data_IF_163689326299
#
_entry.id   IF_163689326299
#
_cell.length_a   1.000
_cell.length_b   1.000
_cell.length_c   1.000
_cell.angle_alpha   90.00
_cell.angle_beta   90.00
_cell.angle_gamma   90.00
#
_symmetry.space_group_name_H-M   'P 1'
#
loop_
_entity.id
_entity.type
_entity.pdbx_description
1 polymer ?
#
# COMPACT_ATOMS: atom_id res chain seq x y z
N UNK A 1 24.29 8.95 -20.07
CA UNK A 1 24.12 7.98 -19.25
C UNK A 1 23.62 8.61 -17.43
N UNK A 2 22.35 8.45 -17.55
CA UNK A 2 21.66 8.80 -16.58
C UNK A 2 21.94 8.24 -15.55
N UNK A 3 22.67 8.80 -14.36
CA UNK A 3 22.70 8.32 -13.09
C UNK A 3 21.17 7.36 -12.69
N UNK A 4 21.17 6.23 -13.26
CA UNK A 4 19.98 5.33 -11.89
C UNK A 4 19.96 5.33 -11.25
N UNK A 5 18.86 6.16 -10.33
CA UNK A 5 18.78 6.20 -8.94
C UNK A 5 18.43 4.84 -7.86
N UNK A 6 18.96 4.43 -7.59
CA UNK A 6 19.59 3.44 -6.56
C UNK A 6 18.18 3.16 -5.42
N UNK A 7 17.38 1.78 -6.11
CA UNK A 7 16.25 1.26 -5.35
C UNK A 7 16.56 1.45 -3.90
N UNK A 8 15.81 1.59 -2.87
CA UNK A 8 15.92 1.84 -1.17
C UNK A 8 15.71 0.12 -1.67
N UNK A 9 16.35 -0.94 -0.82
CA UNK A 9 15.78 -2.26 -0.44
C UNK A 9 14.91 -2.30 1.07
N UNK A 10 13.89 -2.73 1.00
CA UNK A 10 13.36 -2.67 2.18
C UNK A 10 13.42 -2.61 3.78
N UNK A 11 15.02 -3.81 4.10
CA UNK A 11 15.80 -3.62 4.91
C UNK A 11 16.06 -2.72 5.49
N UNK A 12 16.36 -1.54 4.42
CA UNK A 12 16.87 -0.01 4.63
C UNK A 12 15.97 0.84 5.20
N UNK A 13 14.55 0.71 4.67
CA UNK A 13 13.72 1.33 4.70
C UNK A 13 12.73 1.31 6.38
N UNK A 14 13.60 2.25 7.34
CA UNK A 14 13.40 2.25 8.62
C UNK A 14 12.23 2.90 8.94
N UNK A 15 11.40 3.43 7.97
CA UNK A 15 9.82 3.99 8.11
C UNK A 15 8.83 2.83 7.65
N UNK A 16 8.71 2.16 7.13
CA UNK A 16 7.59 1.15 7.14
C UNK A 16 8.25 0.27 7.94
N UNK A 17 9.58 -0.32 7.94
CA UNK A 17 9.63 -1.63 9.20
C UNK A 17 9.48 -1.03 10.80
N UNK A 18 9.72 0.23 11.17
CA UNK A 18 9.04 0.72 12.35
C UNK A 18 7.80 1.04 12.14
N UNK A 19 6.80 1.35 11.56
CA UNK A 19 5.69 1.23 11.53
C UNK A 19 5.36 -0.25 11.65
N UNK A 20 5.44 -1.00 10.55
CA UNK A 20 5.19 -2.59 10.90
C UNK A 20 5.22 -3.22 12.49
N UNK A 21 5.97 -3.06 13.08
CA UNK A 21 6.98 -3.52 14.16
C UNK A 21 5.98 -2.48 15.09
N UNK A 22 5.31 -1.64 15.08
CA UNK A 22 4.65 -0.90 15.93
C UNK A 22 3.05 -1.36 15.36
N UNK A 23 2.96 -1.67 14.59
CA UNK A 23 1.47 -2.13 14.17
C UNK A 23 0.97 -3.70 14.85
N UNK A 24 2.33 -4.44 14.77
CA UNK A 24 1.98 -5.54 15.18
C UNK A 24 2.61 -5.54 16.64
N UNK A 25 3.35 -4.78 17.69
CA UNK A 25 3.11 -4.75 18.80
C UNK A 25 1.72 -4.47 19.29
N UNK A 26 1.13 -3.57 19.11
CA UNK A 26 0.13 -3.08 18.77
C UNK A 26 -1.05 -4.29 19.47
N UNK A 27 -1.03 -4.84 18.40
CA UNK A 27 -2.10 -5.63 18.01
C UNK A 27 -2.00 -6.92 18.56
N UNK A 28 -0.72 -7.27 18.73
CA UNK A 28 0.03 -8.76 19.78
C UNK A 28 -0.75 -8.43 21.46
N UNK A 29 -0.14 -7.31 21.57
CA UNK A 29 -0.13 -6.90 22.58
C UNK A 29 -1.77 -6.56 23.40
N UNK A 30 -2.78 -5.44 22.81
CA UNK A 30 -3.74 -6.12 22.65
C UNK A 30 -4.67 -6.87 22.39
N UNK A 31 -4.59 -7.89 22.17
CA UNK A 31 -4.88 -9.44 21.66
C UNK A 31 -4.25 -10.22 23.11
N UNK A 32 -3.16 -9.95 23.54
CA UNK A 32 -2.65 -10.42 25.09
C UNK A 32 -3.73 -9.54 25.99
N UNK A 33 -3.95 -8.33 26.89
CA UNK A 33 -4.90 -7.78 27.38
C UNK A 33 -6.26 -8.69 27.36
N UNK A 34 -6.64 -8.63 26.42
CA UNK A 34 -8.44 -9.53 26.08
C UNK A 34 -8.24 -10.76 26.52
N UNK A 35 -7.06 -11.36 25.96
CA UNK A 35 -6.86 -13.08 26.46
C UNK A 35 -6.57 -12.93 27.98
N UNK A 36 -6.21 -12.23 28.37
CA UNK A 36 -5.61 -12.42 29.98
C UNK A 36 -6.91 -11.63 30.88
N UNK A 37 -7.88 -10.64 30.28
CA UNK A 37 -8.87 -10.29 31.28
C UNK A 37 -10.16 -10.53 30.89
N UNK A 38 -10.79 -11.36 29.50
CA UNK A 38 -11.53 -11.74 29.81
C UNK A 38 -11.59 -13.02 29.16
N UNK A 39 -12.86 -14.05 29.99
CA UNK A 39 -13.18 -15.34 29.14
C UNK A 39 -13.10 -15.59 28.08
N UNK A 40 -13.45 -16.72 27.51
CA UNK A 40 -14.05 -16.78 25.62
C UNK A 40 -16.01 -16.63 25.90
N UNK A 41 -15.80 -15.32 25.03
CA UNK A 41 -17.28 -14.68 24.93
C UNK A 41 -17.87 -13.86 25.95
N UNK A 42 -17.05 -13.76 27.04
CA UNK A 42 -17.49 -12.33 27.38
C UNK A 42 -17.08 -11.08 27.21
N UNK A 43 -17.84 -9.89 27.23
CA UNK A 43 -17.53 -8.51 27.06
C UNK A 43 -17.67 -7.72 28.28
N UNK A 44 -16.48 -7.00 27.88
CA UNK A 44 -16.77 -5.33 28.22
C UNK A 44 -16.98 -4.39 28.29
N UNK A 45 -17.90 -3.43 28.24
CA UNK A 45 -18.78 -3.38 29.10
C UNK A 45 -19.54 -5.16 28.52
N UNK A 46 -20.53 -5.36 29.52
CA UNK A 46 -21.66 -6.85 29.28
C UNK A 46 -22.36 -5.99 27.99
N UNK A 47 -22.72 -4.70 28.43
CA UNK A 47 -23.56 -4.02 27.21
C UNK A 47 -22.79 -2.19 26.72
N UNK A 48 -23.86 -2.07 25.77
CA UNK A 48 -24.32 -1.15 24.93
C UNK A 48 -23.42 -1.03 23.39
N UNK A 49 -23.12 -0.02 22.62
CA UNK A 49 -22.80 -0.31 21.70
C UNK A 49 -21.17 -0.26 21.16
N UNK A 50 -20.37 0.00 21.60
CA UNK A 50 -18.82 -0.43 21.85
C UNK A 50 -18.45 -0.97 22.98
N UNK A 51 -17.91 -2.36 22.94
CA UNK A 51 -17.04 -3.22 23.66
C UNK A 51 -16.14 -4.26 23.38
N UNK A 52 -15.32 -4.59 24.44
CA UNK A 52 -14.48 -5.45 24.14
C UNK A 52 -14.91 -6.92 24.47
N UNK A 53 -15.38 -7.87 23.03
CA UNK A 53 -15.62 -8.99 23.34
C UNK A 53 -14.49 -10.06 22.72
N UNK A 54 -13.91 -10.91 24.00
CA UNK A 54 -12.93 -11.75 23.35
C UNK A 54 -14.11 -13.11 22.90
N UNK A 55 -13.34 -13.04 20.87
CA UNK A 55 -13.65 -14.07 20.58
C UNK A 55 -12.51 -14.53 19.63
N UNK A 56 -12.94 -15.82 19.03
CA UNK A 56 -12.05 -16.44 18.33
C UNK A 56 -12.79 -16.52 16.48
N UNK A 57 -11.61 -15.79 15.84
CA UNK A 57 -12.14 -16.19 14.56
C UNK A 57 -10.99 -17.20 13.71
N UNK A 58 -11.68 -17.90 13.45
CA UNK A 58 -11.64 -19.40 12.56
C UNK A 58 -11.49 -19.28 11.12
N UNK A 59 -11.68 -18.23 10.78
CA UNK A 59 -12.57 -18.11 9.13
C UNK A 59 -13.64 -18.62 8.60
N UNK A 60 -14.78 -18.11 10.20
CA UNK A 60 -16.22 -18.92 9.66
C UNK A 60 -17.07 -18.08 8.84
N UNK A 61 -16.43 -16.65 8.79
CA UNK A 61 -17.28 -15.39 8.32
C UNK A 61 -17.22 -15.91 6.64
N UNK A 62 -16.31 -16.93 6.21
CA UNK A 62 -15.88 -16.92 4.41
C UNK A 62 -17.26 -19.33 4.32
N UNK A 63 -17.67 -19.31 4.87
CA UNK A 63 -18.39 -20.32 5.07
C UNK A 63 -17.42 -21.47 4.10
N UNK A 64 -16.68 -21.48 3.49
CA UNK A 64 -15.45 -22.02 2.50
C UNK A 64 -14.49 -22.58 3.38
N UNK A 65 -13.94 -21.65 4.29
CA UNK A 65 -12.34 -22.21 5.17
C UNK A 65 -12.89 -22.85 6.47
N UNK A 66 -14.48 -22.98 6.92
CA UNK A 66 -14.74 -23.21 8.00
C UNK A 66 -13.43 -24.56 8.73
N UNK A 67 -13.00 -24.50 10.03
CA UNK A 67 -12.00 -24.73 10.64
C UNK A 67 -10.50 -25.40 10.09
N UNK A 68 -10.47 -24.36 8.56
CA UNK A 68 -9.24 -24.42 7.79
C UNK A 68 -8.47 -23.54 7.80
N UNK A 69 -7.65 -23.84 8.77
CA UNK A 69 -6.34 -22.72 9.30
C UNK A 69 -5.27 -22.20 8.40
N UNK A 70 -5.08 -23.60 7.42
CA UNK A 70 -4.25 -23.65 6.52
C UNK A 70 -4.23 -22.80 5.23
N UNK A 71 -5.81 -22.81 4.54
CA UNK A 71 -5.62 -21.66 3.88
C UNK A 71 -6.01 -20.41 3.78
N UNK A 72 -5.86 -19.63 5.44
CA UNK A 72 -6.00 -18.13 5.56
C UNK A 72 -4.62 -17.78 5.70
N UNK A 73 -3.40 -18.74 6.12
CA UNK A 73 -1.87 -18.59 6.41
C UNK A 73 -1.62 -18.58 5.51
N UNK A 74 -2.03 -19.27 4.42
CA UNK A 74 -1.38 -19.00 2.71
C UNK A 74 -1.75 -18.01 1.96
N UNK A 75 -3.08 -17.83 2.18
CA UNK A 75 -3.54 -16.08 1.76
C UNK A 75 -2.37 -15.10 2.62
N UNK A 76 -2.77 -15.25 3.70
CA UNK A 76 -1.72 -13.81 4.78
C UNK A 76 -0.82 -14.19 4.27
N UNK A 77 -0.09 -14.85 3.80
CA UNK A 77 1.75 -15.26 3.47
C UNK A 77 1.86 -14.65 1.73
N UNK A 78 1.05 -15.32 1.20
CA UNK A 78 0.51 -14.72 -0.20
C UNK A 78 0.62 -13.12 -0.08
N UNK A 79 -0.73 -12.59 0.78
CA UNK A 79 -0.69 -10.86 0.90
C UNK A 79 0.61 -10.22 1.26
N UNK A 80 1.39 -11.04 2.40
CA UNK A 80 2.51 -10.17 2.96
C UNK A 80 3.24 -10.24 1.49
N UNK A 81 3.57 -11.05 0.71
CA UNK A 81 4.56 -11.33 -0.44
C UNK A 81 4.19 -9.84 -1.31
N UNK A 82 3.06 -10.25 -1.75
CA UNK A 82 2.45 -9.16 -2.92
C UNK A 82 2.85 -7.70 -2.64
N UNK A 83 2.86 -7.41 -1.24
CA UNK A 83 2.74 -5.92 -0.72
C UNK A 83 4.57 -5.69 -0.63
N UNK A 84 5.08 -6.75 -0.17
CA UNK A 84 6.50 -6.50 -0.58
C UNK A 84 6.85 -6.49 -1.85
N UNK A 85 6.41 -7.64 -2.63
CA UNK A 85 6.70 -7.05 -4.38
C UNK A 85 6.18 -5.93 -5.27
N UNK A 86 5.36 -5.06 -4.45
CA UNK A 86 4.78 -3.86 -4.85
C UNK A 86 6.32 -2.93 -4.47
N UNK A 87 6.53 -2.84 -3.25
CA UNK A 87 7.02 -2.08 -2.74
C UNK A 87 9.05 -2.24 -3.57
N UNK A 88 8.98 -3.00 -3.85
CA UNK A 88 10.30 -3.41 -4.56
C UNK A 88 10.10 -3.10 -5.66
N UNK A 89 8.70 -2.68 -6.57
CA UNK A 89 8.50 -2.62 -7.88
C UNK A 89 8.91 -0.85 -8.05
N UNK A 90 9.03 -0.21 -6.71
CA UNK A 90 9.16 1.61 -6.77
C UNK A 90 10.90 1.64 -6.97
N UNK A 91 10.80 2.45 -7.37
CA UNK A 91 12.38 3.09 -7.36
C UNK A 91 12.49 3.88 -5.89
N UNK A 92 11.48 5.43 -5.91
CA UNK A 92 11.83 5.82 -4.63
C UNK A 92 10.26 5.76 -3.93
N UNK A 93 9.64 4.52 -2.90
CA UNK A 93 8.45 5.28 -2.68
C UNK A 93 8.06 6.42 -2.07
N UNK A 94 7.14 6.96 -2.21
CA UNK A 94 6.52 8.23 -1.30
C UNK A 94 6.28 8.06 0.16
N UNK A 95 6.12 8.69 1.30
CA UNK A 95 5.89 8.44 2.61
C UNK A 95 4.81 7.75 2.72
N UNK A 96 3.46 8.40 2.05
CA UNK A 96 2.49 7.79 1.74
C UNK A 96 2.33 6.58 1.80
N UNK A 97 2.80 5.96 0.69
CA UNK A 97 2.96 4.18 0.01
C UNK A 97 3.81 3.40 1.16
N UNK A 98 5.06 4.30 1.84
CA UNK A 98 5.23 3.12 2.90
C UNK A 98 4.55 3.51 4.92
N UNK A 99 3.23 4.41 4.79
CA UNK A 99 2.55 4.47 5.41
C UNK A 99 1.69 3.45 5.40
N UNK A 100 1.08 3.45 4.02
CA UNK A 100 0.07 2.37 3.72
C UNK A 100 0.97 0.60 3.62
N UNK A 101 2.00 0.67 3.32
CA UNK A 101 2.26 -0.61 3.08
C UNK A 101 2.95 -1.14 4.46
N UNK A 102 3.47 -0.23 5.20
CA UNK A 102 3.76 -0.79 6.63
C UNK A 102 2.46 -1.02 7.69
N UNK A 103 1.10 -0.23 7.44
CA UNK A 103 -0.26 -0.56 8.05
C UNK A 103 -0.06 -2.14 7.75
N UNK A 104 -0.25 -2.22 6.49
CA UNK A 104 -1.27 -3.86 5.76
C UNK A 104 -0.01 -4.81 6.35
N UNK A 105 1.17 -4.62 6.27
CA UNK A 105 2.46 -5.71 6.51
C UNK A 105 2.12 -6.27 8.28
N UNK A 106 2.20 -4.63 8.98
CA UNK A 106 2.29 -5.04 10.24
C UNK A 106 0.71 -5.82 10.77
N UNK A 107 -0.03 -5.52 10.59
CA UNK A 107 -1.84 -6.33 10.47
C UNK A 107 -1.52 -7.31 10.16
N UNK A 108 -0.96 -7.42 8.80
CA UNK A 108 -1.49 -9.16 8.24
C UNK A 108 -0.19 -10.11 9.20
N UNK A 109 0.66 -9.09 9.65
CA UNK A 109 1.76 -10.53 10.23
C UNK A 109 1.21 -10.90 11.34
N UNK A 110 0.53 -9.90 12.27
CA UNK A 110 -0.31 -9.68 13.63
C UNK A 110 -1.11 -10.48 13.56
N UNK A 111 -2.08 -10.96 12.65
CA UNK A 111 -2.82 -12.22 12.20
C UNK A 111 -2.69 -13.28 11.85
N UNK A 112 -1.49 -13.47 11.31
CA UNK A 112 -0.81 -14.51 10.42
C UNK A 112 -0.38 -15.28 11.97
N UNK A 113 0.34 -14.45 12.90
CA UNK A 113 1.21 -15.40 13.94
C UNK A 113 0.11 -15.72 14.86
N UNK A 114 -0.96 -15.13 14.84
CA UNK A 114 -1.98 -16.02 15.82
C UNK A 114 -2.77 -17.23 15.25
N UNK A 115 -2.83 -17.01 13.63
CA UNK A 115 -3.31 -18.25 13.35
C UNK A 115 -2.08 -19.57 13.31
N UNK A 116 -0.76 -19.50 13.05
CA UNK A 116 0.45 -20.28 13.23
C UNK A 116 0.27 -20.73 14.88
N UNK A 117 0.64 -19.66 15.47
CA UNK A 117 0.56 -20.53 17.08
C UNK A 117 -0.60 -20.71 17.67
N UNK A 118 -1.96 -20.30 17.36
CA UNK A 118 -3.09 -20.45 18.54
C UNK A 118 -4.29 -21.45 17.58
N UNK A 119 -3.88 -21.46 16.10
CA UNK A 119 -5.14 -21.76 15.25
C UNK A 119 -5.93 -21.55 14.97
N UNK A 120 -6.13 -19.83 15.45
CA UNK A 120 -7.58 -18.99 15.33
C UNK A 120 -7.08 -17.33 15.49
N UNK A 121 -7.34 -16.63 14.99
CA UNK A 121 -7.50 -14.81 15.25
C UNK A 121 -7.98 -14.37 16.72
N UNK A 122 -7.41 -13.83 17.61
CA UNK A 122 -7.92 -12.88 18.75
C UNK A 122 -8.79 -12.17 18.30
N UNK A 123 -10.22 -12.08 18.25
CA UNK A 123 -10.97 -10.94 17.74
C UNK A 123 -11.77 -9.78 19.03
N UNK A 124 -11.41 -8.83 19.31
CA UNK A 124 -12.25 -8.56 20.64
C UNK A 124 -13.06 -6.70 20.05
N UNK A 125 -12.66 -6.07 19.21
CA UNK A 125 -13.68 -5.14 18.95
C UNK A 125 -15.10 -4.95 18.48
N UNK A 126 -15.73 -4.91 19.16
CA UNK A 126 -17.15 -5.04 19.33
C UNK A 126 -18.11 -3.98 19.04
N UNK A 127 -18.71 -3.67 17.63
CA UNK A 127 -19.24 -2.24 17.49
C UNK A 127 -20.78 -2.85 16.81
N UNK A 128 -22.23 -2.68 17.81
CA UNK A 128 -23.30 -2.83 17.13
C UNK A 128 -23.03 -4.23 16.47
N UNK A 129 -24.06 -4.06 15.25
CA UNK A 129 -23.96 -5.01 14.21
C UNK A 129 -23.00 -5.50 13.24
N UNK A 130 -21.95 -5.01 13.88
CA UNK A 130 -20.34 -5.19 12.86
C UNK A 130 -20.03 -6.36 13.12
N UNK A 131 -18.89 -6.97 12.38
CA UNK A 131 -18.49 -8.37 12.47
C UNK A 131 -17.39 -7.69 13.49
N UNK A 132 -17.02 -8.38 14.95
CA UNK A 132 -15.74 -8.14 15.24
C UNK A 132 -14.76 -8.17 14.91
N UNK A 133 -14.03 -7.83 15.26
CA UNK A 133 -12.32 -7.40 14.56
C UNK A 133 -11.45 -6.64 15.73
N UNK A 134 -9.92 -6.75 14.95
CA UNK A 134 -8.86 -6.31 15.56
C UNK A 134 -8.14 -5.57 15.11
N UNK A 135 -7.40 -4.53 16.02
CA UNK A 135 -6.11 -4.19 15.82
C UNK A 135 -5.44 -4.49 14.45
N UNK A 136 -4.89 -5.46 13.90
CA UNK A 136 -4.42 -5.94 12.94
C UNK A 136 -5.57 -5.72 11.67
N UNK A 137 -6.43 -6.38 11.26
CA UNK A 137 -7.77 -5.56 10.62
C UNK A 137 -8.16 -4.20 10.36
N UNK A 138 -8.28 -3.15 11.53
CA UNK A 138 -8.15 -1.60 11.37
C UNK A 138 -7.08 -1.56 10.84
N UNK A 139 -5.93 -1.53 10.86
CA UNK A 139 -4.30 -1.28 10.48
C UNK A 139 -4.52 -2.01 8.76
N UNK A 140 -4.75 -2.78 8.32
CA UNK A 140 -5.09 -3.47 6.58
C UNK A 140 -6.06 -2.56 6.37
N UNK A 141 -7.06 -2.41 7.00
CA UNK A 141 -8.15 -1.85 6.22
C UNK A 141 -7.84 0.01 5.93
N UNK A 142 -7.10 0.34 6.88
CA UNK A 142 -7.02 1.91 6.80
C UNK A 142 -5.59 1.62 5.96
N UNK A 143 -4.63 0.89 5.92
CA UNK A 143 -3.25 1.07 5.13
C UNK A 143 -3.94 1.00 3.06
N UNK A 144 -5.18 -0.19 3.25
CA UNK A 144 -6.08 -0.58 1.85
C UNK A 144 -7.17 0.64 1.50
N UNK A 145 -7.04 1.01 2.47
CA UNK A 145 -8.24 3.32 1.49
C UNK A 145 -6.95 3.59 1.73
N UNK A 146 -6.01 4.47 2.38
CA UNK A 146 -4.57 4.39 1.57
C UNK A 146 -4.09 3.92 0.56
N UNK A 147 -3.62 2.78 0.43
CA UNK A 147 -3.12 2.45 -0.83
C UNK A 147 -4.49 2.51 -2.48
N UNK A 148 -5.62 2.47 -1.89
CA UNK A 148 -6.44 2.87 -2.98
C UNK A 148 -6.76 4.36 -3.55
N UNK A 149 -6.63 5.44 -2.29
CA UNK A 149 -6.06 6.71 -2.46
C UNK A 149 -5.08 7.04 -3.28
N UNK A 150 -4.06 6.42 -3.44
CA UNK A 150 -2.39 6.68 -4.04
C UNK A 150 -2.90 6.52 -5.69
N UNK A 151 -3.83 5.41 -5.83
CA UNK A 151 -4.08 4.93 -7.01
C UNK A 151 -5.09 5.48 -8.19
N UNK A 152 -6.06 5.53 -7.42
CA UNK A 152 -7.28 6.16 -7.75
C UNK A 152 -7.20 8.03 -8.16
N UNK A 153 -6.37 8.43 -6.87
CA UNK A 153 -6.67 9.97 -6.62
C UNK A 153 -5.32 10.88 -7.20
N UNK A 154 -4.19 9.82 -6.47
CA UNK A 154 -2.75 10.81 -6.55
C UNK A 154 -2.31 10.90 -8.10
N UNK A 155 -2.03 9.56 -8.57
CA UNK A 155 -1.73 9.66 -9.89
C UNK A 155 -2.74 9.99 -11.28
N UNK A 156 -4.06 11.11 -10.82
CA UNK A 156 -4.42 11.53 -12.03
C UNK A 156 -3.83 13.26 -12.32
N UNK A 157 -2.86 13.51 -10.70
CA UNK A 157 -2.23 14.87 -10.58
C UNK A 157 -1.00 14.70 -11.68
N UNK A 158 -0.77 13.83 -12.15
CA UNK A 158 0.47 13.82 -13.39
C UNK A 158 0.53 13.81 -14.95
N UNK A 159 -0.62 13.84 -15.13
CA UNK A 159 -1.11 13.73 -16.92
C UNK A 159 -1.46 15.12 -16.74
N UNK A 160 -1.28 15.90 -16.28
CA UNK A 160 -1.02 17.12 -17.04
C UNK A 160 0.81 17.62 -17.68
N UNK A 161 1.36 16.56 -17.79
CA UNK A 161 2.38 17.39 -18.67
C UNK A 161 2.01 17.76 -19.71
N UNK A 162 2.16 19.01 -19.84
CA UNK A 162 1.58 19.70 -21.41
C UNK A 162 2.47 18.82 -22.56
N UNK A 163 1.38 18.06 -23.59
CA UNK A 163 2.33 17.56 -24.06
C UNK A 163 3.24 18.34 -25.52
N UNK A 164 4.00 18.04 -25.09
CA UNK A 164 5.01 18.31 -26.00
C UNK A 164 5.03 18.77 -27.09
N UNK A 165 4.88 19.92 -27.39
CA UNK A 165 4.52 20.50 -28.79
C UNK A 165 5.72 20.75 -29.85
N UNK A 166 5.98 20.10 -29.73
CA UNK A 166 7.54 20.02 -30.80
C UNK A 166 8.00 18.37 -30.85
N UNK A 167 7.79 17.87 -31.85
CA UNK A 167 8.60 16.80 -32.02
C UNK A 167 10.04 16.91 -31.79
N UNK A 168 11.25 15.96 -31.13
CA UNK A 168 12.30 15.85 -30.90
C UNK A 168 13.49 16.76 -30.24
N UNK A 169 13.52 16.61 -29.61
CA UNK A 169 14.80 17.34 -28.63
C UNK A 169 16.13 17.37 -29.58
N UNK A 170 15.89 16.38 -30.57
CA UNK A 170 17.80 16.68 -30.86
C UNK A 170 17.07 16.71 -33.08
N UNK A 171 17.73 16.89 -34.24
CA UNK A 171 17.67 17.14 -35.45
C UNK A 171 17.60 16.23 -36.45
N UNK A 172 16.83 15.39 -37.02
CA UNK A 172 16.95 14.33 -37.88
C UNK A 172 17.64 14.23 -38.76
N UNK A 173 18.39 15.47 -39.10
CA UNK A 173 19.00 15.68 -40.60
C UNK A 173 20.83 15.82 -40.48
N UNK A 174 20.46 16.28 -38.87
CA UNK A 174 22.50 15.99 -38.11
C UNK A 174 22.50 16.12 -37.09
N UNK A 175 21.82 15.76 -36.29
CA UNK A 175 21.92 14.59 -34.80
C UNK A 175 22.28 15.99 -34.07
N UNK A 176 22.20 17.23 -34.47
CA UNK A 176 22.36 18.58 -33.40
C UNK A 176 21.26 19.07 -33.00
N UNK A 177 21.27 19.48 -31.94
CA UNK A 177 20.17 20.08 -30.76
C UNK A 177 18.99 21.17 -31.75
N UNK A 178 18.09 20.74 -31.27
CA UNK A 178 17.14 21.44 -31.64
C UNK A 178 16.82 22.63 -30.45
N UNK A 179 16.44 24.17 -30.71
CA UNK A 179 16.75 24.88 -29.99
C UNK A 179 15.07 26.02 -30.76
N UNK A 180 14.90 26.41 -29.61
CA UNK A 180 13.22 27.33 -29.85
C UNK A 180 14.01 28.64 -30.12
N UNK A 181 13.24 29.06 -31.67
CA UNK A 181 13.02 30.63 -32.17
C UNK A 181 11.91 30.88 -32.08
N UNK A 182 11.94 32.54 -32.62
CA UNK A 182 10.60 33.47 -33.00
C UNK A 182 10.13 32.67 -34.29
N UNK A 183 8.88 31.58 -34.24
CA UNK A 183 7.93 30.88 -35.03
C UNK A 183 8.33 29.44 -35.09
N UNK A 184 8.94 28.76 -34.58
CA UNK A 184 9.13 27.35 -33.88
C UNK A 184 10.43 27.01 -33.70
N UNK A 185 11.48 25.81 -34.46
CA UNK A 185 12.60 25.30 -34.09
C UNK A 185 13.32 25.60 -34.89
N UNK A 186 14.52 25.45 -34.65
CA UNK A 186 15.85 26.00 -35.71
C UNK A 186 16.99 24.84 -34.70
N UNK A 187 17.61 24.19 -35.53
CA UNK A 187 18.64 23.32 -35.07
C UNK A 187 20.09 24.04 -35.13
N UNK A 188 20.79 24.35 -34.06
CA UNK A 188 21.88 24.73 -33.69
C UNK A 188 23.30 24.34 -34.39
N UNK A 189 23.16 23.17 -35.29
CA UNK A 189 24.36 22.91 -35.54
C UNK A 189 23.91 23.09 -37.14
N UNK A 190 22.90 22.43 -38.14
CA UNK A 190 22.40 22.33 -39.18
C UNK A 190 21.57 23.82 -40.00
N UNK A 191 21.03 24.53 -38.93
CA UNK A 191 19.74 25.24 -39.26
C UNK A 191 18.52 25.38 -40.02
N UNK A 192 18.60 24.02 -39.49
CA UNK A 192 17.08 23.20 -40.38
C UNK A 192 16.16 24.14 -39.48
N UNK A 193 14.96 24.07 -39.75
CA UNK A 193 13.63 24.73 -39.35
C UNK A 193 13.04 23.39 -39.33
N UNK A 194 12.07 23.26 -38.23
CA UNK A 194 10.58 22.46 -37.91
C UNK A 194 9.71 23.11 -38.17
N UNK A 195 8.85 23.95 -38.89
CA UNK A 195 7.30 24.70 -38.81
C UNK A 195 6.53 23.59 -38.15
N UNK A 196 5.83 24.35 -37.55
CA UNK A 196 5.20 23.83 -36.47
C UNK A 196 3.59 23.28 -37.44
N UNK A 197 3.57 21.85 -37.93
CA UNK A 197 2.41 21.45 -38.33
C UNK A 197 1.35 21.19 -37.54
N UNK A 198 0.59 22.35 -37.65
CA UNK A 198 -0.64 22.58 -36.72
C UNK A 198 -1.06 23.90 -36.67
N UNK A 199 -1.53 24.52 -37.85
CA UNK A 199 -2.38 25.71 -38.09
C UNK A 199 -3.02 25.23 -39.40
N UNK A 200 -3.91 24.27 -39.62
CA UNK A 200 -4.62 24.27 -40.69
C UNK A 200 -5.74 24.70 -40.58
N UNK A 201 -6.01 26.23 -40.39
CA UNK A 201 -7.71 26.77 -41.03
C UNK A 201 -8.68 25.70 -42.10
#
# INVERSE_FOLDING_TARGET
MSAENPRTPIYKDFVLIQLAIIVFVIDQFSKLIVRDQLLFRESFPDTGFFRFTHTFNTGSAFGIFQDQNTPLILVSAIGIAILVLIYRSQRVPTALLRLSLGLQVGGAFGNLIDRVRLGHVTDFIDVGDWPIFNMADASIITGLVIMAYIFLIADQGGSKASAPTSGYGWCPVCEGEMRTVAGGWRCSTCGVKERLIGSAH
#
